data_IF_476359556289
#
_entry.id   IF_476359556289
#
_cell.length_a   1.000
_cell.length_b   1.000
_cell.length_c   1.000
_cell.angle_alpha   90.00
_cell.angle_beta   90.00
_cell.angle_gamma   90.00
#
_symmetry.space_group_name_H-M   'P 1'
#
loop_
_entity.id
_entity.type
_entity.pdbx_description
1 polymer ?
#
# COMPACT_ATOMS: atom_id res chain seq x y z
N UNK A 1 -29.84 78.70 -31.32
CA UNK A 1 -30.79 77.49 -31.07
C UNK A 1 -29.10 76.64 -31.11
N UNK A 2 -29.59 75.78 -29.71
CA UNK A 2 -28.74 74.51 -29.70
C UNK A 2 -27.14 74.22 -29.32
N UNK A 3 -26.70 74.27 -28.67
CA UNK A 3 -26.38 72.82 -27.74
C UNK A 3 -25.33 72.12 -28.63
N UNK A 4 -24.24 71.81 -27.48
CA UNK A 4 -24.09 71.24 -26.65
C UNK A 4 -22.18 70.92 -26.38
N UNK A 5 -21.40 71.37 -25.46
CA UNK A 5 -20.87 70.12 -24.84
C UNK A 5 -19.39 69.11 -25.61
N UNK A 6 -18.12 69.54 -25.20
CA UNK A 6 -17.70 69.05 -23.81
C UNK A 6 -16.32 69.36 -24.34
N UNK A 7 -15.76 70.15 -22.69
CA UNK A 7 -14.05 70.16 -22.55
C UNK A 7 -12.96 68.66 -22.72
N UNK A 8 -11.73 68.64 -22.48
CA UNK A 8 -10.58 69.76 -22.18
C UNK A 8 -9.20 68.38 -22.28
N UNK A 9 -8.61 68.87 -23.13
CA UNK A 9 -7.16 68.85 -22.92
C UNK A 9 -6.61 67.71 -22.64
N UNK A 10 -5.37 67.04 -23.76
CA UNK A 10 -4.60 66.03 -23.20
C UNK A 10 -3.00 66.62 -22.97
N UNK A 11 -2.69 66.91 -22.01
CA UNK A 11 -1.63 67.60 -21.61
C UNK A 11 -0.06 65.95 -22.14
N UNK A 12 0.59 66.20 -22.48
CA UNK A 12 2.35 65.72 -22.57
C UNK A 12 2.17 64.54 -21.09
N UNK A 13 1.95 63.45 -21.77
CA UNK A 13 2.63 62.24 -20.29
C UNK A 13 3.97 61.87 -20.76
N UNK A 14 5.16 62.31 -20.43
CA UNK A 14 6.50 61.31 -19.79
C UNK A 14 5.73 60.34 -19.38
N UNK A 15 6.93 59.24 -19.81
CA UNK A 15 6.44 58.09 -19.61
C UNK A 15 7.79 57.65 -18.15
N UNK A 16 7.45 57.59 -17.37
CA UNK A 16 8.70 56.93 -16.03
C UNK A 16 8.09 55.87 -16.31
N UNK A 17 9.51 54.76 -16.43
CA UNK A 17 9.41 53.46 -16.10
C UNK A 17 10.19 53.13 -14.87
N UNK A 18 8.77 52.87 -13.73
CA UNK A 18 9.39 52.28 -12.44
C UNK A 18 10.23 50.73 -12.41
N UNK A 19 11.64 50.56 -12.52
CA UNK A 19 12.24 49.31 -12.18
C UNK A 19 12.30 49.34 -10.85
N UNK A 20 11.09 47.98 -10.63
CA UNK A 20 10.94 47.55 -9.05
C UNK A 20 12.39 46.44 -9.44
N UNK A 21 13.33 46.47 -8.10
CA UNK A 21 14.41 45.54 -7.49
C UNK A 21 13.31 44.94 -6.97
N UNK A 22 12.72 43.63 -6.89
CA UNK A 22 12.42 42.93 -5.81
C UNK A 22 13.48 41.82 -5.31
N UNK A 23 14.49 42.67 -4.14
CA UNK A 23 15.21 41.69 -3.26
C UNK A 23 14.35 40.45 -3.27
N UNK A 24 14.17 39.68 -3.60
CA UNK A 24 13.75 38.54 -2.91
C UNK A 24 14.57 37.74 -1.81
N UNK A 25 14.15 37.84 -0.63
CA UNK A 25 14.65 37.13 0.21
C UNK A 25 15.01 35.69 -0.10
N UNK A 26 15.90 35.13 -0.62
CA UNK A 26 16.04 33.68 -0.77
C UNK A 26 16.23 33.03 0.57
N UNK A 27 15.09 32.78 1.26
CA UNK A 27 14.92 31.38 2.15
C UNK A 27 15.14 30.52 1.78
N UNK A 28 16.31 30.03 2.14
CA UNK A 28 16.98 28.46 1.44
C UNK A 28 15.77 27.59 2.52
N UNK A 29 14.85 26.77 2.07
CA UNK A 29 14.03 25.98 2.57
C UNK A 29 15.18 25.21 3.19
N UNK A 30 14.89 25.25 5.11
CA UNK A 30 15.48 24.75 5.83
C UNK A 30 14.99 23.10 5.01
N UNK A 31 15.41 22.81 5.23
CA UNK A 31 15.99 21.00 5.30
C UNK A 31 14.77 20.65 5.97
N UNK A 32 14.87 19.36 5.15
CA UNK A 32 13.13 18.80 6.14
C UNK A 32 13.46 18.61 8.11
N UNK A 33 13.10 18.77 8.52
CA UNK A 33 13.14 18.56 9.98
C UNK A 33 12.31 17.72 10.53
N UNK A 34 12.68 16.41 11.04
CA UNK A 34 11.70 15.75 12.07
C UNK A 34 10.84 16.60 13.07
N UNK A 35 9.33 16.07 12.49
CA UNK A 35 8.47 16.95 13.22
C UNK A 35 7.55 15.91 14.34
N UNK A 36 7.47 14.50 14.06
CA UNK A 36 7.25 13.77 15.22
C UNK A 36 7.79 12.10 14.96
N UNK A 37 8.05 11.55 16.24
CA UNK A 37 8.06 10.03 16.43
C UNK A 37 6.55 9.86 16.92
N UNK A 38 5.90 8.67 16.06
CA UNK A 38 4.74 7.46 17.42
C UNK A 38 5.53 6.40 17.24
N UNK A 39 4.96 6.08 19.12
CA UNK A 39 5.67 5.18 18.92
C UNK A 39 4.43 4.26 18.90
N UNK A 40 4.61 2.77 18.17
CA UNK A 40 3.93 1.79 18.19
C UNK A 40 4.42 0.33 18.33
N UNK A 41 3.72 -0.68 19.04
CA UNK A 41 4.74 -1.90 19.30
C UNK A 41 4.50 -1.91 20.84
N UNK A 42 5.60 -3.52 21.44
CA UNK A 42 5.21 -3.66 22.51
C UNK A 42 6.55 -4.53 22.98
N UNK A 43 6.83 -5.72 23.78
CA UNK A 43 7.86 -5.86 24.45
C UNK A 43 8.53 -7.20 23.04
N UNK A 44 7.66 -7.40 22.59
CA UNK A 44 7.79 -8.49 21.43
C UNK A 44 9.05 -8.02 20.28
N UNK A 45 9.28 -8.75 19.07
CA UNK A 45 9.04 -8.13 17.60
C UNK A 45 8.61 -7.24 16.99
N UNK A 46 8.17 -5.98 16.92
CA UNK A 46 7.56 -5.20 16.01
C UNK A 46 7.76 -4.64 14.96
N UNK A 47 7.81 -4.37 14.09
CA UNK A 47 7.95 -4.36 12.28
C UNK A 47 7.51 -3.27 11.78
N UNK A 48 7.44 -2.40 11.57
CA UNK A 48 6.47 -1.73 10.67
C UNK A 48 6.91 -1.98 9.01
N UNK A 49 6.31 -2.30 8.50
CA UNK A 49 6.98 -2.89 7.01
C UNK A 49 6.40 -1.58 5.87
N UNK A 50 5.43 -1.35 6.30
CA UNK A 50 5.32 0.04 4.79
C UNK A 50 3.97 0.90 5.47
N UNK A 51 4.67 2.26 4.52
CA UNK A 51 3.90 3.43 5.24
C UNK A 51 3.56 3.95 3.81
N UNK A 52 1.81 4.67 4.09
CA UNK A 52 1.67 5.28 2.73
C UNK A 52 0.62 6.25 3.47
N UNK A 53 0.55 7.29 2.56
CA UNK A 53 -0.10 8.71 3.14
C UNK A 53 -1.07 9.02 2.24
N UNK A 54 -2.42 9.74 2.74
CA UNK A 54 -3.64 9.96 1.64
C UNK A 54 -3.73 11.32 0.95
N UNK A 55 -4.39 11.97 0.14
CA UNK A 55 -4.51 13.67 0.19
C UNK A 55 -4.75 14.52 1.45
N UNK A 56 -5.36 13.64 2.35
CA UNK A 56 -5.68 14.49 3.56
C UNK A 56 -4.58 14.82 4.81
N UNK A 57 -3.52 13.83 4.58
CA UNK A 57 -2.44 13.29 5.66
C UNK A 57 -2.71 12.45 5.87
N UNK A 58 -3.65 11.55 6.06
CA UNK A 58 -3.49 10.36 7.44
C UNK A 58 -2.88 9.37 6.68
N UNK A 59 -1.74 8.90 7.55
CA UNK A 59 -0.79 7.87 7.49
C UNK A 59 -1.83 6.66 7.35
N UNK A 60 -0.90 5.58 6.70
CA UNK A 60 -1.76 3.98 6.64
C UNK A 60 -0.08 3.23 7.08
N UNK A 61 0.03 2.75 8.10
CA UNK A 61 1.35 1.73 8.17
C UNK A 61 0.74 0.19 8.29
N UNK A 62 1.43 -0.59 7.48
CA UNK A 62 1.19 -2.15 8.10
C UNK A 62 2.37 -2.89 8.45
N UNK A 63 2.64 -3.87 8.71
CA UNK A 63 3.74 -4.49 9.75
C UNK A 63 3.34 -6.09 10.19
N UNK A 64 4.21 -6.36 10.88
CA UNK A 64 4.19 -7.36 11.73
C UNK A 64 4.13 -6.98 13.29
N UNK A 65 3.76 -7.86 14.25
CA UNK A 65 3.81 -8.16 15.86
C UNK A 65 3.64 -9.11 16.68
N UNK A 66 4.45 -9.11 17.50
CA UNK A 66 4.21 -10.15 18.72
C UNK A 66 4.02 -9.94 20.14
N UNK A 67 3.65 -10.93 20.97
CA UNK A 67 3.42 -10.88 22.18
C UNK A 67 1.81 -9.61 21.74
N UNK A 68 1.79 -8.63 22.78
CA UNK A 68 0.83 -7.37 23.02
C UNK A 68 1.67 -6.47 22.05
N UNK A 69 0.91 -5.59 21.52
CA UNK A 69 1.76 -4.28 20.63
C UNK A 69 0.46 -3.41 20.71
N UNK A 70 1.16 -2.23 21.54
CA UNK A 70 0.23 -1.15 21.85
C UNK A 70 0.02 0.20 20.87
N UNK A 71 -1.35 0.68 20.32
CA UNK A 71 -1.24 1.93 18.84
C UNK A 71 -1.96 2.72 19.75
N UNK A 72 -1.37 3.69 20.64
CA UNK A 72 -1.78 4.51 20.89
C UNK A 72 -2.67 3.93 22.56
N UNK A 73 -4.11 4.45 22.43
CA UNK A 73 -4.65 3.35 23.57
C UNK A 73 -5.61 2.01 22.83
N UNK A 74 -5.06 2.03 21.73
CA UNK A 74 -5.44 0.42 21.51
C UNK A 74 -3.88 -0.78 21.98
N UNK A 75 -5.10 -2.16 22.30
CA UNK A 75 -3.71 -3.35 22.42
C UNK A 75 -4.43 -4.31 21.48
N UNK A 76 -3.49 -4.53 20.67
CA UNK A 76 -3.47 -5.40 19.75
C UNK A 76 -2.50 -6.95 20.62
N UNK A 77 -2.93 -8.11 20.50
CA UNK A 77 -2.42 -9.65 20.99
C UNK A 77 -2.50 -10.17 19.68
N UNK A 78 -1.28 -10.63 19.52
CA UNK A 78 -0.80 -12.10 18.66
C UNK A 78 -1.53 -13.33 19.37
N UNK A 79 -1.96 -13.75 17.82
CA UNK A 79 -2.45 -15.07 18.11
C UNK A 79 -1.32 -16.19 18.11
N UNK A 80 -0.19 -16.42 17.32
CA UNK A 80 0.86 -17.00 17.02
C UNK A 80 2.23 -16.25 17.52
N UNK A 81 3.45 -16.49 16.47
CA UNK A 81 4.28 -16.42 16.79
C UNK A 81 4.61 -14.21 16.24
N UNK A 82 3.87 -13.85 14.91
CA UNK A 82 3.53 -12.93 14.90
C UNK A 82 2.17 -12.53 13.94
N UNK A 83 2.02 -11.68 14.36
CA UNK A 83 0.33 -11.45 13.33
C UNK A 83 0.58 -9.59 12.87
N UNK A 84 -0.32 -10.02 11.36
CA UNK A 84 0.29 -8.77 10.87
C UNK A 84 -0.95 -7.85 11.37
N UNK A 85 -0.60 -6.75 10.93
CA UNK A 85 -1.20 -5.20 11.63
C UNK A 85 -1.79 -4.48 10.47
N UNK A 86 -2.73 -3.56 10.22
CA UNK A 86 -2.64 -2.34 9.41
C UNK A 86 -3.07 -1.25 10.32
N UNK A 87 -2.75 -0.33 10.62
CA UNK A 87 -3.04 1.02 11.59
C UNK A 87 -3.42 2.28 10.32
N UNK A 88 -4.41 2.70 11.06
CA UNK A 88 -4.25 4.58 10.53
C UNK A 88 -4.29 5.55 11.20
N UNK A 89 -4.11 6.24 11.11
CA UNK A 89 -2.80 7.35 12.10
C UNK A 89 -3.90 8.85 11.34
N UNK A 90 -4.09 9.71 12.13
CA UNK A 90 -4.56 10.70 11.54
C UNK A 90 -3.11 12.17 10.76
N UNK A 91 -3.68 12.93 10.12
CA UNK A 91 -2.59 14.07 9.58
C UNK A 91 -1.76 14.42 11.11
N UNK A 92 -2.91 14.28 12.15
CA UNK A 92 -2.19 14.73 13.63
C UNK A 92 -1.72 14.03 14.64
N UNK A 93 -1.38 12.64 14.06
CA UNK A 93 -0.49 11.49 14.35
C UNK A 93 -0.89 10.73 16.01
N UNK A 94 -2.37 10.95 15.37
CA UNK A 94 -3.62 10.69 16.67
C UNK A 94 -4.03 8.88 15.84
N UNK A 95 -4.05 7.47 16.38
CA UNK A 95 -4.60 6.69 15.63
C UNK A 95 -6.09 6.66 15.69
N UNK A 96 -6.47 6.43 13.90
CA UNK A 96 -7.85 6.17 13.90
C UNK A 96 -8.52 5.22 14.25
N UNK A 97 -7.98 3.96 13.60
CA UNK A 97 -8.46 2.40 13.69
C UNK A 97 -7.22 1.76 13.67
N UNK A 98 -6.93 0.50 14.49
CA UNK A 98 -5.74 -0.41 13.79
C UNK A 98 -6.72 -1.85 13.62
N UNK A 99 -6.17 -2.58 12.76
CA UNK A 99 -6.76 -4.18 12.52
C UNK A 99 -5.58 -5.01 12.33
N UNK A 100 -5.80 -6.11 13.12
CA UNK A 100 -5.10 -7.34 12.65
C UNK A 100 -5.28 -8.35 11.49
N UNK A 101 -4.43 -9.24 11.68
CA UNK A 101 -4.74 -10.46 11.01
C UNK A 101 -3.52 -11.43 11.50
N UNK A 102 -4.14 -13.08 11.56
CA UNK A 102 -3.04 -13.63 12.05
C UNK A 102 -3.66 -15.21 12.59
N UNK A 103 -2.78 -16.08 12.73
CA UNK A 103 -3.32 -17.47 13.40
C UNK A 103 -2.15 -17.92 14.27
N UNK A 104 -2.12 -19.14 14.17
CA UNK A 104 -1.17 -19.81 15.54
C UNK A 104 0.70 -19.59 14.79
N UNK A 105 0.70 -19.26 13.55
CA UNK A 105 1.81 -19.36 12.92
C UNK A 105 2.60 -17.89 12.96
N UNK A 106 3.77 -17.33 11.88
CA UNK A 106 4.15 -16.10 11.41
C UNK A 106 3.08 -15.65 10.93
N UNK A 107 2.59 -14.41 10.73
CA UNK A 107 1.93 -13.58 9.84
C UNK A 107 2.68 -12.00 9.29
N UNK A 108 3.07 -11.88 8.31
CA UNK A 108 3.54 -10.37 8.16
C UNK A 108 2.76 -9.64 7.30
N UNK A 109 2.84 -8.36 7.38
CA UNK A 109 2.57 -7.89 5.99
C UNK A 109 3.67 -6.94 5.40
N UNK A 110 3.68 -6.93 4.38
CA UNK A 110 4.69 -6.39 3.75
C UNK A 110 4.60 -4.99 2.85
N UNK A 111 3.43 -5.19 2.49
CA UNK A 111 3.67 -3.48 1.79
C UNK A 111 1.56 -3.28 2.07
N UNK A 112 1.44 -1.70 1.73
CA UNK A 112 0.24 -1.09 1.77
C UNK A 112 0.36 0.27 0.16
N UNK A 113 -1.18 -0.06 0.09
CA UNK A 113 -1.16 1.11 -1.31
C UNK A 113 -2.78 1.13 -0.90
N UNK A 114 -3.03 2.89 -1.37
CA UNK A 114 -4.19 3.07 -1.43
C UNK A 114 -4.69 3.54 -2.89
N UNK A 115 -6.09 2.93 -3.22
CA UNK A 115 -7.21 3.44 -4.38
C UNK A 115 -7.78 4.78 -4.14
N UNK A 116 -7.84 5.19 -5.33
CA UNK A 116 -8.71 6.44 -5.72
C UNK A 116 -9.80 6.56 -4.76
N UNK A 117 -11.15 5.66 -4.39
CA UNK A 117 -11.45 5.95 -3.24
C UNK A 117 -11.23 5.49 -2.31
N UNK A 118 -9.85 5.71 -1.42
CA UNK A 118 -9.39 5.71 -0.33
C UNK A 118 -8.99 4.23 0.23
N UNK A 119 -9.36 3.62 -0.71
CA UNK A 119 -9.89 1.75 -0.59
C UNK A 119 -8.21 1.31 0.16
N UNK A 120 -7.89 0.85 0.87
CA UNK A 120 -6.08 0.72 1.58
C UNK A 120 -6.64 -0.81 0.69
N UNK A 121 -5.02 -1.66 0.03
CA UNK A 121 -4.46 -2.76 -0.09
C UNK A 121 -3.64 -3.32 0.88
N UNK A 122 -3.42 -4.58 1.42
CA UNK A 122 -2.01 -4.90 1.75
C UNK A 122 -1.81 -6.24 0.88
N UNK A 123 -0.96 -6.42 1.11
CA UNK A 123 -0.19 -8.00 0.57
C UNK A 123 0.79 -8.10 1.58
N UNK A 124 0.72 -9.34 2.26
CA UNK A 124 1.78 -9.44 2.70
C UNK A 124 1.96 -11.34 2.76
N UNK A 125 2.12 -12.14 3.54
CA UNK A 125 2.63 -13.59 4.01
C UNK A 125 1.57 -14.00 5.15
N UNK A 126 0.78 -15.00 5.25
CA UNK A 126 0.48 -15.77 6.22
C UNK A 126 0.57 -17.15 6.16
N UNK A 127 1.06 -17.59 7.58
CA UNK A 127 1.65 -19.28 7.46
C UNK A 127 0.24 -20.25 8.27
N UNK A 128 -0.35 -21.10 7.36
CA UNK A 128 -1.16 -22.31 7.74
C UNK A 128 -2.40 -21.00 7.68
N UNK A 129 -3.50 -21.15 8.72
CA UNK A 129 -4.66 -20.37 8.84
C UNK A 129 -4.70 -19.08 9.82
N UNK A 130 -5.09 -18.18 9.18
CA UNK A 130 -5.08 -17.04 9.43
C UNK A 130 -6.58 -16.26 9.12
N UNK A 131 -6.69 -15.49 10.43
CA UNK A 131 -8.19 -14.49 10.53
C UNK A 131 -7.82 -13.50 10.32
N UNK A 132 -8.34 -12.54 9.18
CA UNK A 132 -8.76 -11.07 9.10
C UNK A 132 -9.61 -10.48 9.79
N UNK A 133 -9.46 -9.40 10.64
CA UNK A 133 -10.32 -8.90 11.04
C UNK A 133 -10.54 -8.01 10.49
N UNK A 134 -12.07 -7.49 10.79
CA UNK A 134 -12.40 -6.03 10.19
C UNK A 134 -13.29 -5.43 11.05
N UNK A 135 -12.96 -3.94 10.93
CA UNK A 135 -13.57 -2.67 11.83
C UNK A 135 -15.12 -2.50 12.11
N UNK A 136 -16.17 -2.81 12.64
CA UNK A 136 -17.49 -2.81 12.73
C UNK A 136 -17.64 -4.07 11.30
N UNK A 137 -17.22 -4.59 11.06
CA UNK A 137 -17.83 -5.74 9.98
C UNK A 137 -17.45 -7.17 10.27
N UNK A 138 -17.61 -8.46 9.59
CA UNK A 138 -17.45 -9.98 9.62
C UNK A 138 -15.84 -9.89 8.96
N UNK A 139 -15.44 -10.65 10.27
CA UNK A 139 -13.84 -11.30 9.46
C UNK A 139 -13.79 -12.11 8.74
N UNK A 140 -13.09 -12.35 8.37
CA UNK A 140 -12.60 -13.69 7.33
C UNK A 140 -11.56 -14.76 7.26
N UNK A 141 -11.99 -15.72 7.53
CA UNK A 141 -10.75 -16.83 7.82
C UNK A 141 -10.13 -16.92 6.63
N UNK A 142 -8.83 -17.31 6.34
CA UNK A 142 -8.18 -17.69 4.72
C UNK A 142 -7.59 -19.17 5.60
N UNK A 143 -7.69 -19.96 4.44
CA UNK A 143 -7.01 -21.47 5.14
C UNK A 143 -6.11 -21.68 3.56
N UNK A 144 -4.96 -21.01 4.71
CA UNK A 144 -3.41 -21.51 3.71
C UNK A 144 -2.90 -22.51 3.93
N UNK A 145 -1.69 -22.81 3.69
CA UNK A 145 -0.73 -24.15 3.53
C UNK A 145 0.39 -24.03 3.35
N UNK A 146 1.20 -23.59 4.89
CA UNK A 146 2.67 -22.62 5.02
C UNK A 146 2.63 -21.90 4.63
N UNK A 147 3.30 -20.73 4.12
CA UNK A 147 3.64 -19.65 3.95
C UNK A 147 2.72 -19.45 2.52
N UNK A 148 1.71 -18.71 2.80
CA UNK A 148 0.74 -18.60 1.56
C UNK A 148 0.94 -16.62 1.05
N UNK A 149 0.76 -16.54 -0.40
CA UNK A 149 0.51 -15.07 0.03
C UNK A 149 -1.02 -14.32 -0.16
N UNK A 150 -1.00 -13.45 0.30
CA UNK A 150 -2.56 -13.26 0.49
C UNK A 150 -2.23 -11.49 -0.25
N UNK A 151 -3.49 -11.18 -0.48
CA UNK A 151 -3.91 -9.68 -1.04
C UNK A 151 -5.13 -9.19 -0.21
N UNK A 152 -5.30 -8.31 0.23
CA UNK A 152 -6.45 -8.15 1.43
C UNK A 152 -6.73 -6.17 1.15
N UNK A 153 -7.77 -5.62 1.15
CA UNK A 153 -9.16 -4.66 0.54
C UNK A 153 -9.63 -4.32 1.35
N UNK A 154 -9.43 -3.05 2.04
CA UNK A 154 -9.90 -2.55 3.37
C UNK A 154 -10.86 -1.14 2.69
N UNK A 155 -12.02 -0.63 3.33
CA UNK A 155 -12.87 0.41 3.23
C UNK A 155 -11.52 1.46 3.96
N UNK A 156 -11.99 2.74 3.74
CA UNK A 156 -11.35 4.28 4.48
C UNK A 156 -11.17 4.05 5.96
N UNK A 157 -12.42 3.28 6.47
CA UNK A 157 -12.61 3.46 7.84
C UNK A 157 -12.31 2.00 8.64
N UNK A 158 -11.83 0.96 7.70
CA UNK A 158 -10.81 -0.25 8.06
C UNK A 158 -12.23 -1.40 8.07
N UNK A 159 -13.19 -1.53 7.77
CA UNK A 159 -13.90 -2.65 7.22
C UNK A 159 -13.53 -3.13 6.45
N UNK A 160 -12.79 -4.85 6.09
CA UNK A 160 -12.53 -5.94 5.40
C UNK A 160 -13.62 -6.06 4.70
N UNK A 161 -13.21 -5.61 3.08
CA UNK A 161 -14.36 -5.78 1.79
C UNK A 161 -13.95 -7.24 1.54
N UNK A 162 -12.85 -7.77 1.05
CA UNK A 162 -12.59 -8.73 0.56
C UNK A 162 -10.55 -9.39 0.54
N UNK A 163 -10.65 -10.65 0.53
CA UNK A 163 -9.45 -11.09 1.10
C UNK A 163 -9.22 -12.45 -0.14
N UNK A 164 -8.07 -12.10 -0.99
CA UNK A 164 -7.10 -13.64 -1.80
C UNK A 164 -5.96 -13.96 -1.25
N UNK A 165 -6.17 -15.23 -1.28
CA UNK A 165 -4.91 -15.80 -1.20
C UNK A 165 -3.93 -16.56 -2.74
N UNK A 166 -2.98 -16.89 -2.84
CA UNK A 166 -1.94 -17.42 -3.32
C UNK A 166 -1.54 -18.81 -2.85
N UNK A 167 -2.00 -19.72 -2.98
CA UNK A 167 -1.57 -21.43 -2.42
C UNK A 167 -0.30 -21.92 -3.12
N UNK A 168 0.29 -22.08 -2.21
CA UNK A 168 1.41 -23.04 -3.12
C UNK A 168 1.65 -24.53 -2.08
N UNK A 169 1.67 -25.44 -2.29
CA UNK A 169 1.81 -26.58 -1.76
C UNK A 169 3.73 -26.91 -1.05
N UNK A 170 3.89 -26.09 -1.65
CA UNK A 170 6.12 -26.14 -1.18
C UNK A 170 6.71 -25.12 -1.50
N UNK A 171 7.01 -24.71 -0.63
CA UNK A 171 8.60 -23.68 -0.96
C UNK A 171 7.77 -22.76 -0.12
N UNK A 172 8.64 -21.40 -0.56
CA UNK A 172 8.50 -20.14 0.47
C UNK A 172 7.90 -19.64 -0.74
N UNK A 173 6.65 -18.56 -0.02
CA UNK A 173 6.08 -17.46 -1.00
C UNK A 173 5.19 -16.42 -0.22
N UNK A 174 6.25 -15.66 -0.91
CA UNK A 174 5.52 -13.83 -0.03
C UNK A 174 5.20 -12.87 -1.09
N UNK A 175 3.85 -12.17 -0.43
CA UNK A 175 3.59 -10.63 -1.33
C UNK A 175 4.24 -9.91 -0.81
N UNK A 176 5.33 -9.45 -1.73
CA UNK A 176 5.92 -8.62 -0.95
C UNK A 176 5.82 -6.83 -1.22
N UNK A 177 5.66 -6.70 -2.73
CA UNK A 177 5.08 -5.18 -3.46
C UNK A 177 4.04 -5.43 -3.93
N UNK A 178 3.35 -4.29 -4.15
CA UNK A 178 1.80 -3.93 -4.12
C UNK A 178 2.02 -2.31 -4.60
N UNK A 179 0.91 -2.77 -5.86
CA UNK A 179 0.75 -1.26 -6.31
C UNK A 179 -0.81 -1.16 -7.16
N UNK A 180 -1.43 -0.10 -6.71
CA UNK A 180 -2.50 -0.44 -7.29
C UNK A 180 -2.61 1.27 -8.35
N UNK A 181 -3.44 1.07 -9.39
CA UNK A 181 -3.48 2.15 -10.28
C UNK A 181 -4.77 3.07 -9.92
N UNK A 182 -4.73 4.31 -9.74
CA UNK A 182 -5.53 4.75 -9.62
C UNK A 182 -6.85 4.96 -10.05
N UNK A 183 -6.70 4.74 -11.40
CA UNK A 183 -7.78 4.93 -12.40
C UNK A 183 -8.92 4.12 -12.37
N UNK A 184 -8.43 2.73 -12.77
CA UNK A 184 -9.15 1.31 -12.85
C UNK A 184 -9.46 0.93 -11.47
N UNK A 185 -8.13 1.14 -10.21
CA UNK A 185 -8.36 0.48 -9.39
C UNK A 185 -7.29 -0.76 -9.28
N UNK A 186 -6.98 -1.30 -10.73
CA UNK A 186 -5.98 -2.79 -10.99
C UNK A 186 -5.39 -2.53 -10.17
N UNK A 187 -4.60 -3.88 -9.28
CA UNK A 187 -3.78 -4.07 -8.49
C UNK A 187 -2.93 -5.12 -9.23
N UNK A 188 -1.55 -4.71 -8.63
CA UNK A 188 -0.40 -5.58 -9.10
C UNK A 188 0.41 -6.05 -7.63
N UNK A 189 0.46 -7.37 -7.57
CA UNK A 189 1.21 -8.02 -6.92
C UNK A 189 2.72 -8.26 -7.18
N UNK A 190 3.82 -8.05 -6.31
CA UNK A 190 4.81 -8.84 -6.71
C UNK A 190 5.48 -9.39 -5.38
N UNK A 191 6.31 -10.27 -6.01
CA UNK A 191 7.19 -11.02 -4.01
C UNK A 191 7.95 -12.26 -5.18
N UNK A 192 8.17 -13.53 -4.44
CA UNK A 192 8.64 -14.32 -4.27
C UNK A 192 8.31 -15.59 -4.16
N UNK A 193 8.28 -16.58 -5.12
CA UNK A 193 7.21 -17.99 -4.98
C UNK A 193 8.27 -19.13 -5.81
N UNK A 194 7.97 -20.33 -5.26
CA UNK A 194 8.97 -21.57 -5.81
C UNK A 194 8.50 -22.60 -6.75
N UNK A 195 6.87 -22.08 -6.78
CA UNK A 195 6.86 -23.22 -7.58
C UNK A 195 5.56 -22.69 -8.41
N UNK A 196 4.38 -23.85 -9.03
CA UNK A 196 2.88 -23.33 -9.03
C UNK A 196 2.24 -22.28 -7.98
N UNK A 197 1.74 -21.65 -8.24
CA UNK A 197 1.03 -20.78 -6.87
C UNK A 197 -0.58 -21.06 -8.09
N UNK A 198 -1.41 -20.81 -6.81
CA UNK A 198 -2.82 -21.08 -7.12
C UNK A 198 -3.62 -20.13 -6.32
N UNK A 199 -3.79 -19.20 -7.51
CA UNK A 199 -4.41 -17.85 -6.39
C UNK A 199 -6.27 -17.94 -6.94
N UNK A 200 -6.91 -17.46 -5.58
CA UNK A 200 -8.02 -17.42 -5.90
C UNK A 200 -8.64 -16.26 -6.16
N UNK A 201 -9.69 -16.04 -6.49
CA UNK A 201 -10.10 -14.87 -6.61
C UNK A 201 -11.70 -14.57 -6.40
N UNK A 202 -12.24 -13.27 -6.66
CA UNK A 202 -13.31 -12.55 -5.30
C UNK A 202 -14.96 -13.63 -6.23
N UNK A 203 -14.87 -13.78 -7.45
CA UNK A 203 -16.01 -14.85 -8.06
C UNK A 203 -15.59 -15.75 -7.72
N UNK A 204 -15.03 -16.70 -6.58
CA UNK A 204 -14.97 -18.22 -6.13
C UNK A 204 -13.76 -19.42 -6.99
N UNK A 205 -13.51 -18.57 -8.40
CA UNK A 205 -12.75 -19.47 -9.27
C UNK A 205 -11.17 -19.85 -8.69
N UNK A 206 -10.69 -20.07 -8.96
CA UNK A 206 -8.88 -20.60 -8.82
C UNK A 206 -8.21 -20.48 -9.80
N UNK A 207 -7.26 -20.02 -10.21
CA UNK A 207 -6.13 -19.95 -11.59
C UNK A 207 -4.71 -20.17 -10.79
N UNK A 208 -4.38 -21.09 -11.24
CA UNK A 208 -2.98 -21.79 -11.00
C UNK A 208 -2.08 -21.01 -12.08
N UNK A 209 -0.78 -20.10 -11.31
CA UNK A 209 -0.17 -19.87 -12.37
C UNK A 209 1.21 -20.95 -12.37
N UNK A 210 1.46 -21.86 -13.56
CA UNK A 210 2.96 -22.66 -13.17
C UNK A 210 4.02 -21.59 -13.06
N UNK A 211 5.01 -22.05 -12.50
CA UNK A 211 6.36 -21.53 -11.32
C UNK A 211 7.33 -22.35 -11.70
N UNK A 212 8.08 -21.89 -11.90
CA UNK A 212 9.71 -22.88 -11.54
C UNK A 212 9.93 -23.52 -10.21
N UNK A 213 10.78 -24.39 -10.02
CA UNK A 213 10.74 -25.24 -9.00
C UNK A 213 12.20 -24.42 -7.57
N UNK A 214 12.38 -23.13 -8.23
CA UNK A 214 13.48 -22.18 -7.90
C UNK A 214 12.95 -20.86 -6.90
N UNK A 215 13.62 -19.83 -6.78
CA UNK A 215 12.86 -18.52 -6.17
C UNK A 215 13.04 -17.87 -7.39
N UNK A 216 11.65 -17.39 -8.15
CA UNK A 216 11.79 -16.49 -8.60
C UNK A 216 10.65 -15.42 -8.54
N UNK A 217 10.71 -14.38 -9.14
CA UNK A 217 9.62 -13.43 -9.33
C UNK A 217 8.54 -13.62 -10.02
N UNK A 218 7.42 -13.10 -9.13
CA UNK A 218 6.32 -13.31 -10.08
C UNK A 218 5.80 -11.59 -9.97
N UNK A 219 4.25 -11.59 -11.52
CA UNK A 219 3.64 -10.81 -11.17
C UNK A 219 2.09 -10.76 -11.00
N UNK A 220 1.44 -10.88 -10.47
CA UNK A 220 -0.32 -11.27 -10.47
C UNK A 220 -0.78 -9.71 -10.73
N UNK A 221 -2.05 -9.81 -11.54
CA UNK A 221 -2.83 -8.84 -11.40
C UNK A 221 -4.22 -9.10 -11.02
N UNK A 222 -4.91 -8.40 -10.63
CA UNK A 222 -5.93 -8.56 -9.99
C UNK A 222 -7.07 -6.58 -10.70
N UNK A 223 -8.35 -6.92 -10.61
CA UNK A 223 -8.95 -5.95 -10.67
C UNK A 223 -9.50 -5.32 -9.32
N UNK A 224 -10.36 -4.21 -9.47
CA UNK A 224 -10.36 -3.31 -8.03
C UNK A 224 -11.69 -4.54 -7.14
N UNK A 225 -12.12 -5.24 -7.47
CA UNK A 225 -12.78 -6.15 -6.62
C UNK A 225 -12.18 -7.46 -6.26
N UNK A 226 -11.18 -7.80 -6.43
CA UNK A 226 -10.43 -8.83 -6.03
C UNK A 226 -10.44 -9.97 -7.04
N UNK A 227 -11.20 -9.87 -8.49
CA UNK A 227 -11.01 -10.54 -9.23
C UNK A 227 -9.64 -11.01 -9.56
N UNK A 228 -9.22 -12.34 -10.26
CA UNK A 228 -8.01 -12.70 -10.50
C UNK A 228 -7.92 -12.12 -12.09
N UNK A 229 -7.01 -11.66 -13.00
CA UNK A 229 -6.98 -11.54 -14.01
C UNK A 229 -5.87 -11.92 -15.26
N UNK A 230 -4.86 -11.97 -14.47
CA UNK A 230 -3.60 -13.00 -15.16
C UNK A 230 -2.24 -13.22 -13.84
N UNK A 231 -1.21 -13.91 -13.87
CA UNK A 231 0.24 -13.75 -13.84
C UNK A 231 1.16 -14.77 -14.17
N UNK A 232 2.01 -13.85 -14.15
CA UNK A 232 3.26 -14.41 -14.77
C UNK A 232 4.59 -14.59 -13.90
N UNK A 233 5.75 -15.43 -14.57
CA UNK A 233 6.66 -15.73 -13.66
C UNK A 233 8.19 -14.75 -14.48
N UNK A 234 9.10 -14.15 -14.24
CA UNK A 234 10.38 -13.80 -15.28
C UNK A 234 10.50 -14.95 -15.16
N UNK A 235 11.78 -15.24 -15.92
CA UNK A 235 12.23 -16.35 -17.22
C UNK A 235 13.67 -16.43 -16.36
N UNK A 236 14.05 -15.69 -14.99
CA UNK A 236 15.53 -15.80 -14.69
C UNK A 236 15.98 -17.25 -14.38
N UNK A 237 17.48 -17.04 -14.37
CA UNK A 237 18.06 -18.27 -13.86
C UNK A 237 19.25 -17.46 -12.90
N UNK A 238 19.60 -18.24 -11.73
CA UNK A 238 19.22 -19.31 -10.94
C UNK A 238 17.81 -18.76 -9.58
N UNK A 239 18.09 -17.92 -8.88
CA UNK A 239 17.01 -17.22 -8.58
C UNK A 239 16.39 -15.63 -8.65
N UNK A 240 15.37 -15.28 -8.59
CA UNK A 240 15.43 -13.68 -8.33
C UNK A 240 14.19 -13.38 -7.54
N UNK A 241 13.66 -12.59 -7.05
CA UNK A 241 12.82 -12.15 -6.25
C UNK A 241 12.24 -10.85 -6.06
N UNK A 242 11.17 -10.20 -5.97
CA UNK A 242 10.64 -9.32 -6.76
C UNK A 242 10.31 -8.56 -5.48
N UNK A 243 10.81 -7.03 -5.41
CA UNK A 243 10.76 -6.62 -4.15
C UNK A 243 9.75 -5.24 -3.60
N UNK A 244 9.05 -4.65 -4.89
CA UNK A 244 8.58 -3.95 -5.29
C UNK A 244 8.24 -3.45 -7.01
N UNK A 245 6.90 -3.33 -6.60
CA UNK A 245 6.49 -2.82 -8.27
C UNK A 245 5.51 -1.36 -7.94
N UNK A 246 5.38 -0.74 -9.23
CA UNK A 246 4.67 0.44 -9.49
C UNK A 246 3.97 0.42 -10.68
N UNK A 247 3.31 0.83 -10.79
CA UNK A 247 2.05 1.09 -12.00
C UNK A 247 1.76 2.70 -12.42
N UNK A 248 1.28 2.34 -13.28
CA UNK A 248 1.13 3.92 -14.83
C UNK A 248 0.04 3.77 -14.52
N UNK A 249 -0.33 5.14 -15.14
CA UNK A 249 -1.71 5.29 -15.86
C UNK A 249 -2.07 4.52 -16.76
N UNK A 250 -1.39 4.23 -17.50
CA UNK A 250 -1.96 3.36 -18.86
C UNK A 250 -2.18 1.89 -18.36
N UNK A 251 -1.60 1.89 -17.23
CA UNK A 251 -1.67 0.34 -16.38
C UNK A 251 -0.79 -0.83 -16.72
N UNK A 252 0.19 -0.10 -17.08
CA UNK A 252 1.52 -1.14 -17.00
C UNK A 252 2.09 -1.12 -15.38
N UNK A 253 3.01 -2.15 -15.42
CA UNK A 253 3.53 -2.47 -13.89
C UNK A 253 5.30 -3.32 -14.37
N UNK A 254 5.55 -2.31 -13.32
CA UNK A 254 7.17 -2.27 -13.67
C UNK A 254 7.83 -2.51 -12.31
N UNK A 255 8.84 -3.63 -12.11
CA UNK A 255 9.15 -4.51 -11.18
C UNK A 255 10.01 -4.54 -10.68
N UNK A 256 10.89 -4.20 -9.48
CA UNK A 256 12.33 -4.24 -9.07
C UNK A 256 12.19 -5.24 -8.19
N UNK A 257 13.84 -6.11 -8.40
CA UNK A 257 14.55 -7.10 -7.52
C UNK A 257 15.59 -7.22 -7.44
N UNK A 258 15.97 -8.34 -6.64
CA UNK A 258 17.38 -9.26 -7.41
C UNK A 258 17.35 -10.24 -8.06
N UNK A 259 18.76 -10.64 -8.56
CA UNK A 259 18.96 -12.13 -9.07
C UNK A 259 19.98 -12.42 -8.44
N UNK A 260 20.10 -13.68 -8.45
CA UNK A 260 21.32 -14.60 -8.38
C UNK A 260 22.40 -14.75 -9.54
N UNK A 261 23.00 -14.32 -9.56
CA UNK A 261 24.26 -14.50 -10.30
C UNK A 261 25.25 -16.04 -10.40
#
# INVERSE_FOLDING_TARGET
MNSDLFQRRFSRLSRIVAVWFFAGNLAFAAGPSWVRAIRAGGSGSDAGNAVKTDQAGNQYIAGSFSSNAHFGSQTLSSQGRTDMFLAKYGNGGNLLWVVQAGGVSDDTAYDVAIGAAGNIYVAGRLTDTATFQSLNGPSKTVVGMGETIFLAKYSPIGTLLWVQSGISGVGTNDGIGLAVQAVTGTVFVTGRGQSQVTFSSADGSQHTVPGPWTWHMYLVKYDQNGNFQWGEWNQANPNSIGNKVAADSSGSAYVTGWFES
#
